data_IF_754655572097
#
_entry.id   IF_754655572097
#
_cell.length_a   1.000
_cell.length_b   1.000
_cell.length_c   1.000
_cell.angle_alpha   90.00
_cell.angle_beta   90.00
_cell.angle_gamma   90.00
#
_symmetry.space_group_name_H-M   'P 1'
#
loop_
_entity.id
_entity.type
_entity.pdbx_description
1 polymer ?
#
# COMPACT_ATOMS: atom_id res chain seq x y z
N UNK A 1 5.89 -9.23 25.81
CA UNK A 1 4.49 -9.60 25.00
C UNK A 1 3.50 -8.62 25.62
N UNK A 2 2.99 -7.77 25.06
CA UNK A 2 2.03 -7.00 26.22
C UNK A 2 1.54 -6.52 24.40
N UNK A 3 0.08 -7.35 24.70
CA UNK A 3 -0.90 -6.55 23.56
C UNK A 3 -0.58 -8.01 22.69
N UNK A 4 -2.25 -8.19 21.79
CA UNK A 4 -2.85 -8.37 20.62
C UNK A 4 -1.85 -8.13 19.49
N UNK A 5 -1.03 -9.00 18.22
CA UNK A 5 -0.13 -8.35 17.37
C UNK A 5 -1.36 -7.69 16.11
N UNK A 6 -0.77 -7.14 15.51
CA UNK A 6 -1.74 -6.74 14.32
C UNK A 6 -2.53 -7.61 13.55
N UNK A 7 -1.86 -8.84 13.59
CA UNK A 7 -2.22 -10.20 12.75
C UNK A 7 -3.33 -10.78 13.27
N UNK A 8 -3.70 -10.80 15.16
CA UNK A 8 -4.34 -11.58 15.64
C UNK A 8 -5.25 -10.48 16.01
N UNK A 9 -5.54 -9.40 15.59
CA UNK A 9 -6.54 -8.37 15.53
C UNK A 9 -7.17 -8.54 14.02
N UNK A 10 -6.66 -8.31 13.04
CA UNK A 10 -7.09 -8.59 11.93
C UNK A 10 -7.77 -9.78 11.54
N UNK A 11 -6.93 -11.18 11.97
CA UNK A 11 -7.52 -12.30 11.62
C UNK A 11 -8.85 -12.17 12.67
N UNK A 12 -9.11 -11.84 13.98
CA UNK A 12 -10.47 -11.95 14.89
C UNK A 12 -11.23 -11.07 14.00
N UNK A 13 -11.01 -9.82 13.20
CA UNK A 13 -11.65 -8.96 12.10
C UNK A 13 -12.59 -9.94 11.15
N UNK A 14 -11.56 -10.96 10.29
CA UNK A 14 -12.13 -11.51 9.55
C UNK A 14 -12.76 -12.81 9.77
N UNK A 15 -12.91 -13.27 10.97
CA UNK A 15 -14.03 -14.25 11.76
C UNK A 15 -14.95 -13.71 11.98
N UNK A 16 -15.32 -12.33 11.67
CA UNK A 16 -16.36 -11.75 12.15
C UNK A 16 -17.30 -11.09 10.68
N UNK A 17 -16.39 -11.62 9.68
CA UNK A 17 -17.15 -10.77 8.58
C UNK A 17 -18.22 -11.89 7.95
N UNK A 18 -19.12 -11.66 7.46
CA UNK A 18 -20.10 -11.64 7.03
C UNK A 18 -20.60 -11.79 5.17
N UNK A 19 -20.34 -12.35 4.19
CA UNK A 19 -20.02 -12.17 3.13
C UNK A 19 -21.69 -11.62 2.65
N UNK A 20 -21.92 -10.54 2.07
CA UNK A 20 -22.85 -9.68 1.89
C UNK A 20 -24.06 -9.62 3.02
N UNK A 21 -23.68 -9.74 4.18
CA UNK A 21 -24.19 -8.60 5.44
C UNK A 21 -24.25 -7.23 4.98
N UNK A 22 -25.69 -6.71 5.47
CA UNK A 22 -26.14 -5.63 5.36
C UNK A 22 -25.11 -4.31 6.27
N UNK A 23 -24.27 -4.80 7.25
CA UNK A 23 -23.52 -3.82 7.73
C UNK A 23 -21.99 -3.73 7.36
N UNK A 24 -21.39 -2.36 7.31
CA UNK A 24 -20.42 -2.23 7.32
C UNK A 24 -19.86 -1.25 8.58
N UNK A 25 -18.41 -1.23 7.85
CA UNK A 25 -17.41 -0.25 9.48
C UNK A 25 -16.51 0.94 8.44
N UNK A 26 -17.50 1.41 8.94
CA UNK A 26 -16.49 3.11 8.09
C UNK A 26 -16.21 4.31 8.90
N UNK A 27 -14.88 4.88 8.91
CA UNK A 27 -15.03 6.22 9.67
C UNK A 27 -15.95 7.15 9.50
N UNK A 28 -16.19 7.34 10.75
CA UNK A 28 -17.33 9.03 10.69
C UNK A 28 -17.19 10.18 9.63
N UNK A 29 -16.01 10.74 10.14
CA UNK A 29 -15.55 11.61 9.21
C UNK A 29 -15.32 11.24 7.85
N UNK A 30 -14.71 10.42 7.51
CA UNK A 30 -14.43 10.13 6.30
C UNK A 30 -15.14 9.51 5.16
N UNK A 31 -16.23 8.74 5.83
CA UNK A 31 -17.05 7.84 5.10
C UNK A 31 -16.27 6.59 4.39
N UNK A 32 -14.63 6.63 4.83
CA UNK A 32 -13.84 5.36 4.28
C UNK A 32 -13.99 4.14 5.27
N UNK A 33 -13.92 2.96 4.52
CA UNK A 33 -13.31 1.83 5.54
C UNK A 33 -11.93 1.23 5.82
N UNK A 34 -11.77 1.72 6.93
CA UNK A 34 -10.34 1.12 7.25
C UNK A 34 -10.02 0.12 7.48
N UNK A 35 -8.71 -0.14 6.79
CA UNK A 35 -8.02 -1.67 7.37
C UNK A 35 -8.13 -2.12 8.83
N UNK A 36 -8.45 -2.52 9.40
CA UNK A 36 -8.70 -4.20 8.67
C UNK A 36 -10.39 -4.11 7.77
N UNK A 37 -10.88 -3.44 8.60
CA UNK A 37 -12.27 -4.22 8.06
C UNK A 37 -12.88 -2.86 6.26
N UNK A 38 -12.15 -3.16 5.84
CA UNK A 38 -11.81 -2.35 4.45
C UNK A 38 -12.31 -3.48 3.51
N UNK A 39 -13.77 -3.39 2.83
CA UNK A 39 -14.22 -4.24 2.03
C UNK A 39 -14.71 -5.18 2.61
N UNK A 40 -14.98 -5.12 3.96
CA UNK A 40 -15.84 -6.45 4.71
C UNK A 40 -17.43 -6.04 5.52
N UNK A 41 -18.12 -7.40 5.76
CA UNK A 41 -19.90 -6.73 5.41
C UNK A 41 -19.72 -7.71 6.85
N UNK A 42 -20.97 -7.47 7.11
CA UNK A 42 -21.27 -7.95 8.58
C UNK A 42 -22.80 -8.22 8.63
N UNK A 43 -23.13 -9.24 9.48
CA UNK A 43 -24.80 -10.07 9.19
C UNK A 43 -25.48 -9.19 10.50
N UNK A 44 -24.67 -8.40 11.60
CA UNK A 44 -25.64 -7.87 12.65
C UNK A 44 -24.46 -6.48 13.03
N UNK A 45 -25.69 -5.76 13.44
CA UNK A 45 -24.94 -4.77 13.86
C UNK A 45 -23.79 -4.73 15.19
N UNK A 46 -24.23 -5.64 16.35
CA UNK A 46 -23.54 -5.96 17.08
C UNK A 46 -22.23 -6.69 17.01
N UNK A 47 -21.86 -7.87 15.77
CA UNK A 47 -21.10 -7.91 15.06
C UNK A 47 -20.03 -6.95 14.55
N UNK A 48 -20.66 -5.75 13.91
CA UNK A 48 -19.99 -4.01 13.20
C UNK A 48 -20.10 -3.88 13.97
N UNK A 49 -20.10 -4.01 15.58
CA UNK A 49 -19.79 -3.03 16.42
C UNK A 49 -18.45 -3.34 17.04
N UNK A 50 -18.30 -4.94 17.40
CA UNK A 50 -17.20 -5.43 18.01
C UNK A 50 -15.98 -5.48 16.32
N UNK A 51 -16.13 -5.66 15.56
CA UNK A 51 -15.07 -5.27 14.24
C UNK A 51 -14.80 -4.03 14.32
N UNK A 52 -15.70 -3.01 14.76
CA UNK A 52 -15.19 -1.58 15.12
C UNK A 52 -13.98 -1.18 16.01
N UNK A 53 -14.62 -1.54 16.88
CA UNK A 53 -13.63 -2.26 18.32
C UNK A 53 -12.33 -2.49 18.35
N UNK A 54 -12.42 -3.65 17.62
CA UNK A 54 -11.08 -4.40 17.17
C UNK A 54 -10.72 -3.42 16.05
N UNK A 55 -11.06 -2.93 15.14
CA UNK A 55 -10.33 -2.08 14.27
C UNK A 55 -9.62 -0.76 14.98
N UNK A 56 -10.42 0.22 16.08
CA UNK A 56 -9.89 0.80 16.91
C UNK A 56 -8.42 0.13 17.62
N UNK A 57 -8.72 -0.86 18.31
CA UNK A 57 -7.39 -1.72 18.67
C UNK A 57 -6.45 -1.67 17.84
N UNK A 58 -6.58 -2.14 16.77
CA UNK A 58 -5.82 -2.62 15.36
C UNK A 58 -4.86 -1.00 14.97
N UNK A 59 -5.65 0.04 14.81
CA UNK A 59 -4.90 1.23 14.29
C UNK A 59 -4.62 1.92 16.01
N UNK A 60 -4.65 1.45 17.05
CA UNK A 60 -3.54 2.14 18.19
C UNK A 60 -2.55 1.49 17.98
N UNK A 61 -2.44 0.04 18.43
CA UNK A 61 -1.08 -1.18 18.32
C UNK A 61 -0.59 0.07 16.80
N UNK A 62 -0.55 -0.11 15.57
CA UNK A 62 -0.11 0.74 14.57
C UNK A 62 0.59 1.83 15.27
N UNK A 63 -0.49 2.86 15.73
CA UNK A 63 -0.24 4.17 16.80
C UNK A 63 1.66 3.92 16.99
N UNK A 64 1.61 2.89 18.03
CA UNK A 64 2.69 2.52 18.64
C UNK A 64 3.93 2.30 17.95
N UNK A 65 3.76 1.97 16.47
CA UNK A 65 5.26 2.17 15.70
C UNK A 65 5.35 3.24 15.19
N UNK A 66 4.16 4.26 14.44
CA UNK A 66 3.93 5.38 13.92
C UNK A 66 3.35 6.13 14.48
N UNK A 67 3.37 7.30 15.62
CA UNK A 67 2.07 8.20 16.07
C UNK A 67 1.00 8.65 15.06
N UNK A 68 1.81 8.98 13.57
CA UNK A 68 1.15 9.76 12.74
C UNK A 68 0.01 9.28 12.22
N UNK A 69 0.14 7.37 12.25
CA UNK A 69 -1.56 6.33 11.75
C UNK A 69 -2.63 7.20 12.23
N UNK A 70 -3.53 7.74 11.13
CA UNK A 70 -4.44 8.35 11.15
C UNK A 70 -5.94 7.91 11.99
N UNK A 71 -6.57 9.01 13.26
CA UNK A 71 -7.33 8.72 14.37
C UNK A 71 -8.69 8.59 13.40
N UNK A 72 -9.11 7.11 13.26
CA UNK A 72 -10.15 6.86 12.90
C UNK A 72 -11.33 6.47 13.55
N UNK A 73 -12.41 6.71 13.94
CA UNK A 73 -13.93 6.45 14.38
C UNK A 73 -14.51 5.67 13.70
N UNK A 74 -14.28 4.48 13.63
CA UNK A 74 -14.94 3.17 13.18
C UNK A 74 -16.17 3.02 13.66
N UNK A 75 -17.30 3.41 12.78
CA UNK A 75 -18.36 3.71 13.55
C UNK A 75 -19.04 2.39 12.29
N UNK A 76 -20.01 1.69 12.84
CA UNK A 76 -21.00 0.50 12.27
C UNK A 76 -22.27 1.66 11.48
N UNK A 77 -22.31 1.04 10.03
CA UNK A 77 -23.51 1.36 9.05
C UNK A 77 -23.88 0.49 8.31
N UNK A 78 -24.67 0.81 8.39
CA UNK A 78 -25.96 0.38 7.79
C UNK A 78 -26.27 0.53 6.37
N UNK A 79 -25.71 -0.20 5.19
CA UNK A 79 -25.50 -0.08 4.03
C UNK A 79 -26.89 0.48 3.23
N UNK A 80 -28.30 0.24 4.02
CA UNK A 80 -29.05 0.68 2.95
C UNK A 80 -29.61 2.12 3.28
N UNK A 81 -29.18 2.90 4.46
CA UNK A 81 -29.27 3.85 4.85
C UNK A 81 -28.74 4.78 3.96
N UNK A 82 -27.88 4.49 3.26
CA UNK A 82 -26.72 5.49 2.14
C UNK A 82 -26.24 6.55 2.80
N UNK A 83 -25.29 6.86 2.09
CA UNK A 83 -24.04 7.53 2.65
C UNK A 83 -24.40 8.95 3.22
N UNK A 84 -24.86 9.43 4.27
CA UNK A 84 -25.29 10.82 4.60
C UNK A 84 -23.86 11.67 4.51
N UNK A 85 -23.66 12.52 3.62
CA UNK A 85 -22.60 13.02 3.38
C UNK A 85 -21.92 13.89 3.94
N UNK A 86 -20.93 14.31 4.19
CA UNK A 86 -20.72 15.45 5.30
C UNK A 86 -19.48 16.11 4.43
N UNK A 87 -19.61 17.79 3.96
CA UNK A 87 -18.81 18.08 3.23
C UNK A 87 -18.27 19.41 4.23
N UNK A 88 -16.27 19.60 4.59
CA UNK A 88 -15.73 20.34 4.26
C UNK A 88 -14.52 19.65 4.29
N UNK A 89 -14.37 18.55 3.55
CA UNK A 89 -13.18 17.80 3.92
C UNK A 89 -12.34 17.41 3.04
N UNK A 90 -11.88 18.00 1.60
CA UNK A 90 -11.64 17.27 0.64
C UNK A 90 -9.87 17.67 0.73
N UNK A 91 -9.27 18.76 1.15
CA UNK A 91 -7.78 17.92 1.44
C UNK A 91 -7.12 17.51 2.43
N UNK A 92 -8.10 17.70 3.95
CA UNK A 92 -7.34 16.80 5.02
C UNK A 92 -8.19 15.50 4.43
N UNK A 93 -8.67 15.45 3.59
CA UNK A 93 -9.16 13.87 3.04
C UNK A 93 -7.88 13.60 2.34
N UNK A 94 -7.70 14.15 1.24
CA UNK A 94 -6.21 14.25 0.53
C UNK A 94 -5.16 13.58 1.09
N UNK A 95 -4.59 14.27 2.07
CA UNK A 95 -3.67 13.71 3.49
C UNK A 95 -4.02 12.42 4.06
N UNK A 96 -5.16 12.26 4.37
CA UNK A 96 -5.31 11.61 5.16
C UNK A 96 -5.92 10.25 4.41
N UNK A 97 -6.16 10.12 2.87
CA UNK A 97 -5.99 9.43 1.94
C UNK A 97 -4.77 8.61 1.64
N UNK A 98 -3.65 9.65 1.96
CA UNK A 98 -2.29 9.36 1.70
C UNK A 98 -1.70 8.76 2.76
N UNK A 99 -1.77 9.11 3.62
CA UNK A 99 -1.44 9.06 4.94
C UNK A 99 -2.36 6.91 5.41
N UNK A 100 -3.44 7.26 4.86
CA UNK A 100 -4.25 5.48 5.37
C UNK A 100 -3.35 4.53 4.23
N UNK A 101 -3.11 4.68 3.37
CA UNK A 101 -2.27 3.62 1.83
C UNK A 101 -1.16 4.17 2.84
N UNK A 102 -0.39 4.32 3.00
CA UNK A 102 1.06 4.30 3.51
C UNK A 102 0.99 2.90 4.60
N UNK A 103 0.13 3.62 5.27
CA UNK A 103 -0.15 2.60 6.50
C UNK A 103 -0.96 1.41 6.63
N UNK A 104 -1.70 1.36 5.38
CA UNK A 104 -2.88 0.41 5.36
C UNK A 104 -1.02 -0.70 4.47
N UNK A 105 -1.10 -0.64 3.32
CA UNK A 105 1.03 -0.89 3.38
C UNK A 105 1.59 -1.41 4.22
N UNK A 106 2.12 -0.66 5.08
CA UNK A 106 2.92 -1.08 6.13
C UNK A 106 2.21 -2.09 7.07
N UNK A 107 1.07 -1.95 7.81
CA UNK A 107 0.73 -2.99 8.58
C UNK A 107 0.58 -4.39 7.87
N UNK A 108 -0.10 -4.50 6.51
CA UNK A 108 -0.49 -5.33 5.88
C UNK A 108 1.13 -5.94 5.74
N UNK A 109 1.86 -5.58 5.25
CA UNK A 109 3.32 -6.50 5.34
C UNK A 109 3.62 -6.41 6.33
N UNK A 110 3.59 -5.62 7.57
CA UNK A 110 4.39 -6.27 9.03
C UNK A 110 3.62 -7.37 9.20
N UNK A 111 2.36 -7.60 9.45
CA UNK A 111 1.16 -9.01 9.20
C UNK A 111 1.93 -10.31 7.98
N UNK A 112 2.78 -9.90 7.12
CA UNK A 112 2.58 -10.67 6.25
C UNK A 112 4.37 -11.03 6.74
N UNK A 113 4.81 -10.23 7.03
CA UNK A 113 6.56 -10.46 8.16
C UNK A 113 5.90 -11.58 9.11
N UNK A 114 5.03 -11.46 9.83
CA UNK A 114 4.81 -11.75 11.06
C UNK A 114 4.30 -13.78 10.46
N UNK A 115 3.52 -13.25 10.04
CA UNK A 115 2.79 -14.55 8.98
C UNK A 115 3.95 -15.79 8.52
N UNK A 116 4.99 -15.31 7.50
CA UNK A 116 6.19 -15.84 7.38
C UNK A 116 7.46 -16.32 7.99
N UNK A 117 6.98 -15.46 8.79
CA UNK A 117 8.28 -15.89 9.91
C UNK A 117 9.39 -15.26 10.20
N UNK A 118 9.67 -14.03 9.44
CA UNK A 118 10.63 -13.21 9.14
C UNK A 118 10.99 -12.05 10.48
N UNK A 119 10.91 -12.45 11.18
CA UNK A 119 10.98 -11.57 12.64
C UNK A 119 12.51 -11.06 12.54
N UNK A 120 12.93 -11.58 12.02
CA UNK A 120 14.62 -10.44 12.41
C UNK A 120 14.34 -9.52 10.66
N UNK A 121 13.44 -9.21 9.36
CA UNK A 121 13.34 -8.19 8.78
C UNK A 121 12.72 -7.65 9.80
N UNK A 122 11.36 -7.82 10.27
CA UNK A 122 10.54 -6.67 11.32
C UNK A 122 11.37 -5.82 12.27
N UNK A 123 11.99 -6.80 13.04
CA UNK A 123 12.73 -6.00 14.08
C UNK A 123 14.18 -5.03 13.10
N UNK A 124 14.58 -5.18 12.58
CA UNK A 124 15.61 -4.83 11.64
C UNK A 124 14.84 -3.27 11.15
N UNK A 125 13.64 -3.53 10.33
CA UNK A 125 12.87 -2.26 9.84
C UNK A 125 12.46 -1.53 11.11
N UNK A 126 12.37 -1.70 11.98
CA UNK A 126 12.00 -0.55 13.56
C UNK A 126 13.38 -0.34 14.07
N UNK A 127 14.50 -0.98 14.08
CA UNK A 127 15.41 -0.62 14.51
C UNK A 127 15.76 0.62 13.56
N UNK A 128 15.88 0.87 12.20
CA UNK A 128 16.40 1.10 11.03
C UNK A 128 15.17 2.47 10.99
N UNK A 129 13.72 2.41 11.34
CA UNK A 129 12.64 3.13 11.25
C UNK A 129 13.21 4.03 12.51
N UNK A 130 13.13 3.45 13.76
CA UNK A 130 13.61 4.53 14.81
C UNK A 130 14.63 5.82 14.47
N UNK A 131 15.70 4.68 14.35
CA UNK A 131 17.01 5.66 13.97
C UNK A 131 17.03 6.92 13.19
N UNK A 132 15.78 6.63 12.03
CA UNK A 132 15.96 7.63 10.98
C UNK A 132 14.79 8.63 11.35
N UNK A 133 13.51 7.53 12.29
CA UNK A 133 12.89 8.75 12.89
C UNK A 133 13.26 10.50 13.54
N UNK A 134 14.44 9.60 14.31
CA UNK A 134 15.03 10.84 15.31
C UNK A 134 15.25 11.92 14.46
N UNK A 135 15.57 11.73 13.02
CA UNK A 135 16.45 13.22 12.24
C UNK A 135 14.97 13.58 10.96
N UNK A 136 13.58 13.08 10.75
CA UNK A 136 12.68 13.33 10.33
C UNK A 136 11.93 14.63 10.67
N UNK A 137 11.70 15.74 10.16
CA UNK A 137 11.03 16.60 10.71
C UNK A 137 9.92 17.11 10.02
N UNK A 138 9.89 16.50 8.69
CA UNK A 138 7.85 16.22 8.36
C UNK A 138 7.39 15.14 8.99
N UNK A 139 5.81 15.29 9.12
CA UNK A 139 5.15 14.60 9.70
C UNK A 139 5.13 13.16 8.58
N UNK A 140 4.49 13.80 6.78
CA UNK A 140 4.21 12.74 6.48
C UNK A 140 5.75 11.49 5.77
N UNK A 141 6.55 11.98 6.53
CA UNK A 141 7.52 11.57 6.37
C UNK A 141 7.92 10.02 7.31
N UNK A 142 7.29 10.56 8.29
CA UNK A 142 7.18 8.85 8.82
C UNK A 142 6.95 7.97 8.33
N UNK A 143 5.54 8.28 7.90
CA UNK A 143 4.98 6.83 7.39
C UNK A 143 5.80 6.62 6.06
N UNK A 144 6.70 7.40 5.09
CA UNK A 144 7.40 6.80 4.33
C UNK A 144 8.55 6.32 4.81
N UNK A 145 9.53 6.80 6.11
CA UNK A 145 10.45 6.57 6.69
C UNK A 145 10.42 4.86 6.81
N UNK A 146 9.00 4.07 7.50
CA UNK A 146 8.54 3.48 7.88
C UNK A 146 8.68 2.56 6.85
N UNK A 147 7.82 2.98 5.48
CA UNK A 147 8.32 1.83 4.27
C UNK A 147 8.99 1.55 3.75
N UNK A 148 9.76 3.01 3.97
CA UNK A 148 11.37 2.85 3.28
C UNK A 148 12.19 1.93 3.76
N UNK A 149 11.93 1.76 5.25
CA UNK A 149 12.77 1.06 6.44
C UNK A 149 12.54 -0.36 6.08
N UNK A 150 11.10 -0.68 5.84
CA UNK A 150 10.85 -2.02 5.89
C UNK A 150 10.76 -2.89 4.35
N UNK A 151 10.98 -1.82 3.32
CA UNK A 151 11.79 -2.60 1.73
C UNK A 151 13.04 -2.36 2.07
N UNK A 152 13.91 -1.47 2.55
CA UNK A 152 15.39 -1.95 2.45
C UNK A 152 15.41 -2.91 3.13
N UNK A 153 15.38 -3.58 4.35
CA UNK A 153 15.50 -4.48 5.61
C UNK A 153 15.02 -5.77 4.61
N UNK A 154 13.65 -6.00 4.25
CA UNK A 154 12.97 -6.89 3.15
C UNK A 154 13.98 -6.91 1.66
N UNK A 155 14.03 -5.93 1.54
CA UNK A 155 15.63 -6.37 0.05
C UNK A 155 16.95 -6.84 0.25
N UNK A 156 17.52 -6.66 1.45
CA UNK A 156 18.62 -6.54 2.18
C UNK A 156 18.50 -8.50 2.30
N UNK A 157 17.56 -8.79 3.46
CA UNK A 157 17.69 -10.06 3.93
C UNK A 157 16.95 -11.49 3.83
N UNK A 158 15.66 -10.73 2.48
CA UNK A 158 14.60 -11.82 2.34
C UNK A 158 15.05 -11.92 1.20
N UNK A 159 15.35 -13.54 1.10
CA UNK A 159 15.10 -13.92 -0.43
C UNK A 159 14.36 -13.54 -1.48
N UNK A 160 14.30 -13.81 -2.89
CA UNK A 160 13.10 -13.46 -3.52
C UNK A 160 12.00 -14.37 -3.74
N UNK A 161 12.05 -15.55 -3.26
CA UNK A 161 10.41 -16.64 -3.17
C UNK A 161 10.18 -15.80 -1.65
N UNK A 162 10.93 -15.49 -0.21
CA UNK A 162 10.32 -14.86 0.77
C UNK A 162 9.08 -13.27 -0.22
N UNK A 163 10.27 -12.60 -0.01
CA UNK A 163 9.77 -11.44 -1.12
C UNK A 163 8.58 -10.98 -1.74
N UNK A 164 8.32 -12.29 -2.47
CA UNK A 164 7.04 -12.63 -3.20
C UNK A 164 5.91 -13.10 -2.41
N UNK A 165 6.22 -14.28 -1.29
CA UNK A 165 5.14 -14.58 -0.10
C UNK A 165 4.48 -12.88 0.51
N UNK A 166 5.29 -12.30 0.77
CA UNK A 166 5.45 -10.72 1.41
C UNK A 166 4.35 -10.57 0.67
N UNK A 167 4.38 -10.03 -0.28
CA UNK A 167 3.64 -8.94 -1.13
C UNK A 167 3.08 -9.97 -1.68
N UNK A 168 2.67 -11.11 -1.68
CA UNK A 168 1.04 -11.75 -1.95
C UNK A 168 0.57 -11.94 -0.89
N UNK A 169 1.24 -12.01 0.34
CA UNK A 169 0.11 -12.18 1.56
C UNK A 169 -0.43 -10.52 1.93
N UNK A 170 0.48 -9.31 1.60
CA UNK A 170 0.01 -8.34 2.47
C UNK A 170 -0.83 -7.67 1.29
N UNK A 171 -0.82 -7.90 0.04
CA UNK A 171 -1.79 -7.82 -0.95
C UNK A 171 -2.80 -8.57 -0.80
N UNK A 172 -3.24 -10.19 -0.11
CA UNK A 172 -4.14 -10.18 0.22
C UNK A 172 -5.14 -9.65 1.10
N UNK A 173 -4.08 -9.80 2.45
CA UNK A 173 -4.81 -8.88 3.54
C UNK A 173 -6.07 -7.47 3.19
N UNK A 174 -5.28 -6.42 2.07
CA UNK A 174 -5.47 -5.02 1.47
C UNK A 174 -6.89 -5.58 0.53
N UNK A 175 -7.43 -7.27 0.28
CA UNK A 175 -8.25 -7.34 -0.42
C UNK A 175 -9.76 -7.03 0.31
N UNK A 176 -10.65 -6.17 -0.40
CA UNK A 176 -12.35 -6.59 -0.39
C UNK A 176 -12.42 -7.94 -0.76
N UNK A 177 -12.86 -8.68 0.11
CA UNK A 177 -13.36 -9.78 -0.49
C UNK A 177 -14.72 -10.09 -1.40
N UNK A 178 -15.54 -8.81 -1.86
CA UNK A 178 -16.54 -9.03 -2.84
C UNK A 178 -16.40 -7.98 -3.87
N UNK A 179 -14.90 -8.03 -3.87
CA UNK A 179 -13.92 -6.69 -4.87
C UNK A 179 -14.18 -8.03 -6.02
N UNK A 180 -14.69 -7.52 -7.46
CA UNK A 180 -14.22 -8.29 -8.80
C UNK A 180 -12.74 -8.25 -8.72
N UNK A 181 -12.13 -9.47 -8.90
CA UNK A 181 -10.62 -9.16 -8.55
C UNK A 181 -10.16 -9.99 -9.88
N UNK A 182 -10.74 -10.48 -11.13
CA UNK A 182 -10.50 -10.94 -12.13
C UNK A 182 -10.36 -9.50 -13.22
N UNK A 183 -9.47 -8.57 -12.83
CA UNK A 183 -9.28 -7.95 -14.09
C UNK A 183 -8.33 -8.53 -14.98
N UNK A 184 -8.57 -7.59 -16.64
CA UNK A 184 -7.46 -7.78 -17.45
C UNK A 184 -6.30 -7.47 -16.90
N UNK A 185 -4.85 -7.79 -17.21
CA UNK A 185 -3.41 -7.48 -16.97
C UNK A 185 -3.33 -6.17 -17.10
N UNK A 186 -3.78 -5.37 -18.06
CA UNK A 186 -3.53 -4.14 -18.66
C UNK A 186 -5.03 -3.04 -18.15
N UNK A 187 -6.29 -3.93 -17.75
CA UNK A 187 -6.96 -2.96 -16.62
C UNK A 187 -6.69 -2.91 -15.51
N UNK A 188 -6.02 -3.49 -15.18
CA UNK A 188 -5.04 -3.70 -13.51
C UNK A 188 -4.14 -2.45 -13.24
N UNK A 189 -3.02 -2.79 -14.25
CA UNK A 189 -2.13 -1.56 -14.45
C UNK A 189 -2.94 -0.24 -14.36
N UNK A 190 -3.95 0.19 -14.77
CA UNK A 190 -4.04 1.29 -15.42
C UNK A 190 -5.06 1.35 -14.25
N UNK A 191 -6.09 0.80 -13.25
CA UNK A 191 -6.43 1.24 -12.25
C UNK A 191 -5.71 1.03 -10.42
N UNK A 192 -4.57 0.06 -10.67
CA UNK A 192 -3.24 0.72 -10.14
C UNK A 192 -2.61 2.49 -9.73
N UNK A 193 -2.29 2.54 -11.50
CA UNK A 193 -1.84 3.80 -11.42
C UNK A 193 -2.98 5.13 -11.31
N UNK A 194 -4.12 4.81 -11.68
CA UNK A 194 -5.07 5.48 -11.15
C UNK A 194 -5.30 5.75 -9.56
N UNK A 195 -5.78 5.13 -8.85
CA UNK A 195 -5.65 5.53 -7.63
C UNK A 195 -4.34 5.38 -6.99
N UNK A 196 -3.13 5.26 -7.07
CA UNK A 196 -2.06 5.71 -6.66
C UNK A 196 -2.24 7.27 -6.87
N UNK A 197 -2.73 7.84 -7.90
CA UNK A 197 -2.45 9.51 -8.64
C UNK A 197 -3.87 9.44 -7.30
N UNK A 198 -4.76 9.03 -7.19
CA UNK A 198 -6.05 9.70 -6.31
C UNK A 198 -5.64 9.91 -5.25
N UNK A 199 -4.58 8.92 -4.55
CA UNK A 199 -4.07 8.80 -2.87
C UNK A 199 -3.14 9.75 -3.20
N UNK A 200 -2.22 10.54 -4.13
CA UNK A 200 -1.29 11.08 -3.84
C UNK A 200 0.05 10.26 -3.73
N UNK A 201 -0.19 9.82 -4.16
CA UNK A 201 0.95 8.56 -4.14
C UNK A 201 2.18 8.81 -4.73
N UNK A 202 1.60 9.14 -6.07
CA UNK A 202 2.28 9.60 -7.65
C UNK A 202 1.59 10.77 -7.88
N UNK A 203 1.97 11.70 -8.51
CA UNK A 203 1.53 13.03 -9.71
C UNK A 203 1.45 12.57 -11.26
N UNK A 204 0.61 13.26 -12.29
CA UNK A 204 0.73 13.27 -13.32
C UNK A 204 0.67 11.49 -14.18
N UNK A 205 0.02 10.64 -13.40
CA UNK A 205 0.20 9.20 -14.10
C UNK A 205 -0.21 8.35 -14.96
N UNK A 206 0.41 8.11 -16.60
CA UNK A 206 0.32 7.62 -17.22
C UNK A 206 0.55 6.64 -17.39
N UNK A 207 0.39 5.42 -18.22
CA UNK A 207 0.45 3.77 -18.59
C UNK A 207 0.17 4.01 -20.05
N UNK A 208 0.90 3.37 -20.63
CA UNK A 208 0.42 2.76 -22.65
C UNK A 208 1.26 1.53 -22.35
N UNK A 209 1.05 0.76 -23.66
CA UNK A 209 1.19 -0.41 -23.72
C UNK A 209 2.85 -0.14 -24.26
N UNK A 210 3.82 -1.47 -24.70
CA UNK A 210 5.09 -1.62 -24.55
C UNK A 210 4.93 -2.25 -26.13
N UNK A 211 6.32 -2.57 -26.31
CA UNK A 211 6.12 -2.77 -27.99
C UNK A 211 5.58 -4.57 -27.78
N UNK A 212 5.66 -5.35 -26.63
CA UNK A 212 5.05 -6.79 -26.88
C UNK A 212 3.51 -6.43 -26.21
N UNK A 213 2.82 -7.35 -26.18
CA UNK A 213 1.15 -7.38 -25.58
C UNK A 213 1.24 -7.52 -23.99
N UNK A 214 2.52 -8.23 -23.25
CA UNK A 214 2.74 -8.07 -22.18
C UNK A 214 3.46 -7.35 -21.10
N UNK A 215 3.89 -6.13 -21.86
CA UNK A 215 4.38 -5.09 -21.16
C UNK A 215 3.84 -3.54 -21.24
N UNK A 216 3.92 -3.20 -20.42
CA UNK A 216 3.54 -1.96 -19.80
C UNK A 216 4.36 -0.91 -19.75
N UNK A 217 4.15 0.43 -19.86
CA UNK A 217 5.18 1.53 -19.82
C UNK A 217 4.20 2.38 -18.74
N UNK A 218 4.99 3.05 -17.11
CA UNK A 218 4.21 3.99 -16.56
C UNK A 218 5.13 5.13 -16.62
N UNK A 219 4.64 5.72 -16.46
CA UNK A 219 5.17 7.56 -16.11
C UNK A 219 4.47 8.43 -15.35
N UNK A 220 5.31 8.70 -14.39
CA UNK A 220 4.85 9.36 -13.11
C UNK A 220 5.66 10.34 -12.55
N UNK A 221 5.37 11.52 -11.81
CA UNK A 221 5.99 12.58 -11.31
C UNK A 221 5.70 12.43 -9.58
N UNK A 222 6.63 12.82 -8.65
CA UNK A 222 6.31 13.05 -7.58
C UNK A 222 6.23 11.86 -6.67
N UNK A 223 6.58 10.77 -7.21
CA UNK A 223 6.88 9.90 -6.32
C UNK A 223 7.44 9.60 -5.02
N UNK A 224 6.12 9.90 -4.11
CA UNK A 224 6.68 9.98 -2.70
C UNK A 224 8.13 9.42 -2.36
N UNK A 225 8.24 8.23 -2.96
CA UNK A 225 9.52 7.38 -2.02
C UNK A 225 10.96 7.42 -2.96
N UNK A 226 10.74 8.34 -4.08
CA UNK A 226 11.72 8.06 -4.96
C UNK A 226 13.08 9.30 -4.37
N UNK A 227 12.54 10.54 -3.09
CA UNK A 227 13.75 11.60 -2.98
C UNK A 227 14.63 10.73 -2.06
N UNK A 228 14.41 9.41 -1.62
CA UNK A 228 15.08 8.42 -0.24
C UNK A 228 16.01 7.63 -1.10
N UNK A 229 16.25 6.96 -1.97
CA UNK A 229 16.83 6.11 -2.84
C UNK A 229 17.39 6.25 -4.23
N UNK A 230 18.72 6.68 -4.23
CA UNK A 230 19.39 6.26 -5.79
C UNK A 230 18.82 4.75 -6.61
N UNK A 231 17.95 4.28 -6.02
CA UNK A 231 16.94 3.33 -6.69
C UNK A 231 15.23 4.00 -6.62
N UNK A 232 14.61 2.98 -7.37
CA UNK A 232 12.95 3.06 -7.29
C UNK A 232 12.49 1.61 -6.36
N UNK A 233 11.98 2.50 -4.89
CA UNK A 233 11.49 1.76 -4.20
C UNK A 233 9.43 1.06 -4.95
N UNK A 234 9.46 0.08 -5.21
CA UNK A 234 8.37 -1.12 -5.60
C UNK A 234 7.65 -1.75 -4.83
N UNK A 235 7.87 -1.48 -3.52
CA UNK A 235 6.78 -2.35 -2.51
C UNK A 235 5.21 -1.84 -2.48
N UNK A 236 5.14 -1.01 -2.16
CA UNK A 236 3.93 -0.51 -2.30
C UNK A 236 3.04 -0.50 -3.91
N UNK A 237 3.14 -0.15 -5.19
CA UNK A 237 3.15 -0.53 -6.37
C UNK A 237 2.68 -1.97 -6.60
N UNK A 238 3.80 -3.23 -6.16
CA UNK A 238 3.68 -3.97 -5.81
C UNK A 238 2.52 -4.84 -5.16
N UNK A 239 2.26 -3.92 -4.13
CA UNK A 239 1.02 -4.51 -3.06
C UNK A 239 -0.13 -4.22 -3.69
N UNK A 240 -0.13 -3.08 -4.25
CA UNK A 240 -1.50 -2.42 -4.82
C UNK A 240 -1.67 -2.87 -6.46
N UNK A 241 -1.12 -3.50 -7.17
CA UNK A 241 -0.93 -4.32 -8.27
C UNK A 241 -1.55 -5.80 -8.00
N UNK A 242 -0.57 -6.43 -6.85
CA UNK A 242 -0.84 -7.76 -6.38
C UNK A 242 -2.18 -7.85 -6.31
N UNK A 243 -2.65 -6.74 -5.61
CA UNK A 243 -3.82 -6.78 -5.06
C UNK A 243 -5.28 -7.05 -6.03
N UNK A 244 -4.60 -6.32 -6.99
CA UNK A 244 -5.89 -6.13 -8.26
C UNK A 244 -5.54 -7.72 -9.10
N UNK A 245 -4.49 -8.23 -9.29
CA UNK A 245 -3.97 -9.10 -9.74
C UNK A 245 -3.60 -10.48 -9.07
N UNK A 246 -4.79 -11.25 -8.64
CA UNK A 246 -3.98 -12.42 -7.53
C UNK A 246 -2.88 -13.66 -8.07
N UNK A 247 -3.49 -13.92 -9.25
CA UNK A 247 -3.07 -15.04 -10.12
C UNK A 247 -2.05 -14.41 -11.13
N UNK A 248 -2.05 -13.38 -11.15
CA UNK A 248 -0.71 -12.93 -12.23
C UNK A 248 0.17 -12.66 -11.54
N UNK A 249 1.59 -13.23 -12.21
CA UNK A 249 2.69 -12.63 -12.04
C UNK A 249 3.08 -11.48 -12.64
N UNK A 250 4.31 -10.85 -12.22
CA UNK A 250 4.81 -9.62 -12.97
C UNK A 250 5.76 -9.38 -12.23
N UNK A 251 6.70 -8.63 -12.90
CA UNK A 251 7.76 -7.86 -12.48
C UNK A 251 7.71 -6.48 -13.01
N UNK A 252 8.42 -5.48 -12.09
CA UNK A 252 9.06 -4.25 -12.45
C UNK A 252 10.48 -4.45 -13.00
N UNK A 253 10.60 -4.70 -14.14
CA UNK A 253 11.83 -4.92 -15.00
C UNK A 253 13.22 -3.71 -15.07
N UNK A 254 12.71 -2.32 -14.76
CA UNK A 254 13.47 -1.33 -14.99
C UNK A 254 12.74 0.17 -14.48
N UNK A 255 13.79 1.22 -14.23
CA UNK A 255 13.11 2.21 -13.61
C UNK A 255 14.25 3.02 -14.29
N UNK A 256 13.29 4.41 -14.94
CA UNK A 256 14.72 5.25 -15.52
C UNK A 256 13.72 6.67 -14.85
N UNK A 257 14.99 7.61 -14.36
CA UNK A 257 14.47 8.95 -13.94
C UNK A 257 14.47 9.36 -15.57
N UNK A 258 13.69 10.34 -15.57
CA UNK A 258 13.24 11.34 -16.85
C UNK A 258 13.85 12.81 -16.71
N UNK A 259 13.89 13.19 -15.52
CA UNK A 259 14.39 14.87 -15.03
C UNK A 259 13.28 15.06 -14.33
N UNK A 260 12.82 16.35 -14.12
CA UNK A 260 11.72 16.83 -13.15
C UNK A 260 10.75 15.45 -11.87
N UNK A 261 12.00 14.74 -11.44
CA UNK A 261 11.37 14.02 -10.30
C UNK A 261 10.20 12.88 -11.38
N UNK A 262 10.15 13.00 -12.36
CA UNK A 262 9.45 11.96 -13.18
C UNK A 262 10.04 10.63 -13.07
N UNK A 263 9.73 9.69 -13.59
CA UNK A 263 9.91 8.24 -13.58
C UNK A 263 9.31 7.78 -14.82
N UNK A 264 9.98 6.63 -15.27
CA UNK A 264 9.43 5.67 -16.40
C UNK A 264 9.72 4.12 -15.68
N UNK A 265 8.79 3.52 -15.61
CA UNK A 265 9.12 2.13 -14.83
C UNK A 265 8.14 1.64 -15.60
N UNK A 266 9.60 0.07 -16.12
CA UNK A 266 8.55 -0.98 -16.95
C UNK A 266 8.05 -1.85 -16.41
N UNK A 267 6.42 -2.75 -16.64
CA UNK A 267 6.46 -3.81 -16.03
C UNK A 267 6.15 -5.08 -16.89
N UNK A 268 6.35 -5.97 -16.23
CA UNK A 268 5.74 -7.01 -17.19
C UNK A 268 5.02 -7.94 -17.04
N UNK A 269 4.07 -8.26 -17.74
CA UNK A 269 3.15 -9.65 -16.86
C UNK A 269 3.31 -10.87 -17.71
N UNK A 270 3.11 -11.86 -16.49
CA UNK A 270 3.33 -13.49 -17.41
C UNK A 270 4.77 -14.06 -16.80
N UNK A 271 5.59 -12.74 -16.78
CA UNK A 271 7.25 -13.25 -16.39
C UNK A 271 7.28 -12.98 -15.05
N UNK A 272 8.45 -14.01 -14.50
CA UNK A 272 8.78 -14.62 -13.28
C UNK A 272 8.98 -13.55 -11.93
N UNK A 273 8.18 -13.46 -11.17
CA UNK A 273 8.53 -12.05 -10.05
C UNK A 273 9.64 -11.64 -9.97
N UNK A 274 9.61 -10.08 -10.27
CA UNK A 274 11.31 -9.55 -9.88
C UNK A 274 10.88 -7.83 -9.90
N UNK A 275 11.80 -7.31 -9.26
CA UNK A 275 11.63 -5.36 -8.82
C UNK A 275 10.38 -5.39 -8.09
N UNK A 276 10.47 -6.31 -7.32
CA UNK A 276 9.04 -6.16 -6.10
C UNK A 276 8.86 -5.26 -4.81
N UNK A 277 10.53 -5.24 -4.51
CA UNK A 277 10.43 -4.06 -3.51
C UNK A 277 11.41 -2.90 -3.56
N UNK A 278 12.12 -3.56 -4.55
CA UNK A 278 12.81 -2.25 -5.48
C UNK A 278 13.11 -2.56 -6.97
N UNK A 279 13.86 -1.67 -7.51
CA UNK A 279 14.39 -1.83 -8.96
C UNK A 279 15.36 -0.78 -8.83
N UNK A 280 16.94 -1.17 -9.56
CA UNK A 280 17.95 -0.12 -9.72
C UNK A 280 17.41 0.51 -10.64
N UNK A 281 18.23 2.15 -10.14
CA UNK A 281 17.71 2.99 -11.59
C UNK A 281 18.62 2.70 -12.87
N UNK A 282 18.30 2.51 -13.43
CA UNK A 282 18.85 2.62 -14.75
C UNK A 282 19.66 4.21 -15.36
N UNK A 283 20.70 4.64 -15.36
CA UNK A 283 20.92 6.08 -15.70
C UNK A 283 20.31 6.26 -17.15
N UNK A 284 19.55 7.17 -17.66
CA UNK A 284 19.36 7.54 -18.97
C UNK A 284 20.95 8.10 -19.75
N UNK A 285 21.49 7.63 -20.04
CA UNK A 285 22.85 8.81 -20.39
C UNK A 285 22.45 9.69 -21.27
N UNK A 286 21.34 10.52 -21.58
CA UNK A 286 20.67 11.30 -22.24
C UNK A 286 20.00 12.44 -21.51
N UNK A 287 20.16 12.19 -19.75
CA UNK A 287 20.42 13.18 -18.59
C UNK A 287 21.80 14.16 -18.56
N UNK A 288 22.69 13.44 -19.22
CA UNK A 288 24.05 14.15 -18.78
C UNK A 288 24.62 14.33 -20.53
N UNK A 289 23.58 14.42 -21.57
CA UNK A 289 23.87 15.30 -22.93
C UNK A 289 23.44 16.74 -22.41
N UNK A 290 24.15 17.20 -22.34
CA UNK A 290 24.44 18.95 -22.30
C UNK A 290 24.09 19.76 -23.85
N UNK A 291 24.07 18.44 -24.79
CA UNK A 291 23.98 19.32 -26.46
C UNK A 291 23.06 19.42 -27.07
N UNK A 292 21.58 18.32 -26.49
CA UNK A 292 20.12 18.92 -26.67
C UNK A 292 19.92 20.36 -26.57
N UNK A 293 20.12 21.10 -27.45
CA UNK A 293 19.66 22.53 -28.20
C UNK A 293 18.24 22.29 -28.67
N UNK A 294 17.27 23.13 -27.52
CA UNK A 294 15.99 23.05 -28.42
C UNK A 294 15.56 23.95 -29.12
#
# INVERSE_FOLDING_TARGET
MVGSTLRDISRHVDCLAAPGGPYAVVCGRTGCEPHPVSGLRFDDRDTAAEAAEATAEYRATLRQYDPQVPFYEPLVHDIEDGPGGVSSAAEADARLRYLSFCHDVAGATFEALSDTGLREVESAAMETYLTLAEVVDDRDDFCLTLLWSTMSELAYRASRRQRVTVVEDAARSLRCPDARTAMRPGEGVRATMSELERVGFVDGASVSAGVDDDVWILTFGDYALAERTGRLPTLPLSVALARRLPDTTFRFAAATPLGDRRWRLRVEIGDGPGGLVSVDATDDERLYDTDSEY
#
